data_IF_006901879179
#
_entry.id   IF_006901879179
#
_cell.length_a   1.000
_cell.length_b   1.000
_cell.length_c   1.000
_cell.angle_alpha   90.00
_cell.angle_beta   90.00
_cell.angle_gamma   90.00
#
_symmetry.space_group_name_H-M   'P 1'
#
loop_
_entity.id
_entity.type
_entity.pdbx_description
1 polymer ?
#
# COMPACT_ATOMS: atom_id res chain seq x y z
N UNK A 1 -10.92 -23.37 3.95
CA UNK A 1 -9.61 -23.12 4.47
C UNK A 1 -9.09 -22.16 4.66
N UNK A 2 -8.76 -21.80 6.18
CA UNK A 2 -7.77 -20.44 6.28
C UNK A 2 -6.55 -21.48 6.56
N UNK A 3 -5.50 -21.40 6.09
CA UNK A 3 -4.25 -21.80 6.35
C UNK A 3 -3.38 -21.37 7.48
N UNK A 4 -3.59 -21.83 8.50
CA UNK A 4 -2.89 -21.35 9.92
C UNK A 4 -1.53 -22.36 9.64
N UNK A 5 -0.90 -21.20 9.41
CA UNK A 5 1.01 -21.54 9.26
C UNK A 5 0.91 -21.52 11.04
N UNK A 6 1.37 -22.95 11.53
CA UNK A 6 1.76 -22.13 12.93
C UNK A 6 3.23 -22.19 13.12
N UNK A 7 3.58 -20.95 13.66
CA UNK A 7 4.98 -20.32 13.68
C UNK A 7 5.29 -20.36 14.92
N UNK A 8 5.56 -21.83 15.56
CA UNK A 8 5.60 -22.23 16.60
C UNK A 8 7.14 -22.70 16.82
N UNK A 9 8.40 -21.21 16.27
CA UNK A 9 9.58 -22.01 16.32
C UNK A 9 10.73 -20.42 16.17
N UNK A 10 10.22 -19.95 14.90
CA UNK A 10 11.07 -19.15 14.59
C UNK A 10 10.55 -18.44 14.19
N UNK A 11 10.15 -16.54 14.31
CA UNK A 11 9.56 -15.65 13.05
C UNK A 11 10.73 -15.32 12.18
N UNK A 12 10.39 -16.20 10.92
CA UNK A 12 11.37 -15.87 9.73
C UNK A 12 11.47 -14.57 9.55
N UNK A 13 12.20 -13.37 10.11
CA UNK A 13 12.17 -11.91 10.10
C UNK A 13 12.29 -11.59 8.40
N UNK A 14 12.94 -12.54 7.86
CA UNK A 14 13.15 -12.35 5.95
C UNK A 14 11.84 -12.62 5.55
N UNK A 15 11.14 -13.70 5.66
CA UNK A 15 9.87 -14.41 4.90
C UNK A 15 9.13 -12.93 5.36
N UNK A 16 9.11 -12.76 6.56
CA UNK A 16 7.98 -11.67 6.51
C UNK A 16 8.16 -10.19 6.05
N UNK A 17 9.73 -9.93 6.23
CA UNK A 17 9.98 -8.27 5.38
C UNK A 17 9.82 -8.80 4.31
N UNK A 18 10.06 -9.72 4.01
CA UNK A 18 9.83 -10.42 2.27
C UNK A 18 8.09 -10.34 1.80
N UNK A 19 7.08 -10.66 2.67
CA UNK A 19 5.81 -10.40 2.31
C UNK A 19 5.37 -8.82 2.77
N UNK A 20 5.59 -8.63 3.80
CA UNK A 20 5.47 -6.71 3.65
C UNK A 20 5.95 -6.19 2.38
N UNK A 21 7.27 -6.08 1.76
CA UNK A 21 7.89 -5.68 0.72
C UNK A 21 7.33 -5.96 -0.42
N UNK A 22 6.22 -7.37 -0.94
CA UNK A 22 5.75 -7.26 -1.87
C UNK A 22 4.29 -6.62 -1.87
N UNK A 23 3.86 -6.37 -0.28
CA UNK A 23 2.66 -6.07 -0.74
C UNK A 23 2.73 -4.25 -0.34
N UNK A 24 3.88 -3.70 -0.12
CA UNK A 24 4.31 -2.57 -0.38
C UNK A 24 4.29 -2.13 -1.49
N UNK A 25 5.05 -3.11 -2.44
CA UNK A 25 4.96 -2.60 -3.60
C UNK A 25 4.58 -2.71 -4.20
N UNK A 26 2.67 -3.43 -4.47
CA UNK A 26 1.36 -4.08 -4.98
C UNK A 26 0.79 -2.42 -4.79
N UNK A 27 0.89 -1.75 -3.34
CA UNK A 27 -0.15 -0.75 -3.16
C UNK A 27 0.38 0.55 -3.64
N UNK A 28 2.24 0.40 -3.86
CA UNK A 28 2.92 1.56 -4.14
C UNK A 28 3.01 1.71 -5.50
N UNK A 29 2.22 0.63 -6.66
CA UNK A 29 2.13 0.53 -7.70
C UNK A 29 0.59 1.64 -8.05
N UNK A 30 -0.08 0.60 -6.91
CA UNK A 30 -1.81 0.99 -7.70
C UNK A 30 -1.99 2.34 -7.19
N UNK A 31 -1.13 3.30 -5.86
CA UNK A 31 -1.16 4.34 -5.59
C UNK A 31 -0.33 5.26 -6.80
N UNK A 32 1.33 4.97 -6.88
CA UNK A 32 1.64 5.59 -8.52
C UNK A 32 0.11 5.58 -9.93
N UNK A 33 -0.06 4.75 -9.92
CA UNK A 33 -1.64 5.01 -11.10
C UNK A 33 -2.75 5.65 -10.70
N UNK A 34 -3.31 6.02 -9.55
CA UNK A 34 -3.88 6.95 -8.62
C UNK A 34 -3.14 8.39 -9.13
N UNK A 35 -2.21 8.74 -8.33
CA UNK A 35 -1.89 9.54 -8.56
C UNK A 35 -1.20 10.28 -9.71
N UNK A 36 -0.78 9.28 -10.92
CA UNK A 36 -0.49 9.74 -12.58
C UNK A 36 -2.21 10.09 -12.78
N UNK A 37 -2.86 9.79 -12.47
CA UNK A 37 -4.32 10.24 -13.61
C UNK A 37 -4.45 11.54 -13.00
N UNK A 38 -4.27 11.56 -11.21
CA UNK A 38 -4.99 13.07 -10.52
C UNK A 38 -3.41 14.10 -11.31
N UNK A 39 -2.39 13.67 -11.25
CA UNK A 39 -1.21 14.24 -11.57
C UNK A 39 -1.68 15.11 -13.45
N UNK A 40 -2.35 14.14 -14.02
CA UNK A 40 -3.03 14.89 -15.30
C UNK A 40 -3.88 16.20 -15.20
N UNK A 41 -3.33 17.24 -15.71
CA UNK A 41 -4.41 18.75 -15.45
C UNK A 41 -5.71 18.12 -16.27
N UNK A 42 -5.63 17.44 -17.52
CA UNK A 42 -6.97 17.12 -18.47
C UNK A 42 -8.06 16.04 -17.30
N UNK A 43 -7.28 15.05 -16.63
CA UNK A 43 -8.46 14.66 -15.92
C UNK A 43 -9.14 15.55 -14.85
N UNK A 44 -8.24 16.38 -14.30
CA UNK A 44 -8.80 17.11 -13.49
C UNK A 44 -9.51 18.25 -13.60
N UNK A 45 -9.60 18.64 -14.89
CA UNK A 45 -10.00 19.59 -15.66
C UNK A 45 -11.52 19.42 -16.12
N UNK A 46 -11.74 18.29 -16.34
CA UNK A 46 -12.55 17.27 -17.62
C UNK A 46 -13.33 16.22 -16.76
N UNK A 47 -13.11 15.57 -15.86
CA UNK A 47 -13.55 14.67 -14.82
C UNK A 47 -14.71 15.64 -13.58
N UNK A 48 -15.35 14.99 -13.64
CA UNK A 48 -16.25 15.56 -12.41
C UNK A 48 -15.20 15.13 -10.94
N UNK A 49 -15.83 16.68 -10.26
CA UNK A 49 -15.23 16.65 -8.95
C UNK A 49 -15.20 15.62 -7.88
N UNK A 50 -16.43 15.09 -8.06
CA UNK A 50 -16.80 13.98 -7.19
C UNK A 50 -16.09 12.14 -7.47
N UNK A 51 -15.55 12.56 -8.69
CA UNK A 51 -14.43 11.47 -9.48
C UNK A 51 -12.79 11.62 -9.05
N UNK A 52 -13.03 13.42 -9.25
CA UNK A 52 -11.32 13.65 -8.29
C UNK A 52 -11.19 13.61 -7.50
N UNK A 53 -12.08 13.39 -6.30
CA UNK A 53 -12.09 13.82 -5.14
C UNK A 53 -12.25 12.25 -4.53
N UNK A 54 -12.98 11.20 -5.41
CA UNK A 54 -12.55 9.92 -4.71
C UNK A 54 -11.39 9.37 -5.23
N UNK A 55 -10.50 9.51 -6.38
CA UNK A 55 -9.40 8.67 -6.70
C UNK A 55 -8.81 9.84 -5.47
N UNK A 56 -8.80 10.88 -5.05
CA UNK A 56 -7.71 11.59 -4.31
C UNK A 56 -7.58 10.83 -2.50
N UNK A 57 -9.54 10.37 -2.74
CA UNK A 57 -9.46 9.79 -1.45
C UNK A 57 -8.75 8.47 -1.57
N UNK A 58 -8.82 8.08 -2.64
CA UNK A 58 -8.34 6.52 -2.56
C UNK A 58 -7.03 6.48 -2.79
N UNK A 59 -6.10 7.57 -3.84
CA UNK A 59 -5.19 7.95 -3.35
C UNK A 59 -4.21 7.94 -1.56
N UNK A 60 -4.96 9.02 -0.75
CA UNK A 60 -4.96 9.10 0.33
C UNK A 60 -4.88 7.68 1.32
N UNK A 61 -5.72 7.07 1.16
CA UNK A 61 -5.98 5.50 1.64
C UNK A 61 -4.96 4.37 1.09
N UNK A 62 -4.23 4.33 0.54
CA UNK A 62 -3.16 3.88 -0.30
C UNK A 62 -1.77 4.43 0.51
N UNK A 63 -1.73 5.88 0.65
CA UNK A 63 -1.14 6.18 1.23
C UNK A 63 -0.61 5.37 2.87
N UNK A 64 -1.68 6.14 3.18
CA UNK A 64 -2.43 5.59 4.71
C UNK A 64 -1.55 4.10 5.19
N UNK A 65 -2.65 3.44 4.28
CA UNK A 65 -1.96 1.88 3.97
C UNK A 65 -0.75 1.17 3.83
N UNK A 66 0.40 2.29 3.07
CA UNK A 66 1.28 1.90 2.40
C UNK A 66 2.36 2.46 4.19
N UNK A 67 2.58 3.38 4.24
CA UNK A 67 3.26 4.12 5.86
C UNK A 67 2.80 2.79 7.12
N UNK A 68 1.61 2.51 7.25
CA UNK A 68 1.42 1.17 8.01
C UNK A 68 2.22 0.24 7.84
N UNK A 69 1.92 0.05 6.65
CA UNK A 69 3.23 -1.58 6.13
C UNK A 69 4.50 -1.47 5.95
N UNK A 70 5.12 0.09 5.99
CA UNK A 70 6.48 0.57 6.20
C UNK A 70 6.69 0.37 7.81
N UNK A 71 5.60 0.85 8.55
CA UNK A 71 5.98 0.73 9.77
C UNK A 71 6.25 -0.68 10.59
N UNK A 72 5.67 -1.22 10.07
CA UNK A 72 5.39 -2.93 10.56
C UNK A 72 6.71 -3.26 9.74
N UNK A 73 6.86 -3.54 8.69
CA UNK A 73 8.57 -3.82 8.06
C UNK A 73 9.46 -3.30 9.46
N UNK A 74 9.39 -1.93 9.15
CA UNK A 74 10.55 -1.29 10.59
C UNK A 74 10.65 -1.71 11.33
N UNK A 75 9.23 -2.02 12.41
CA UNK A 75 9.28 -3.09 13.79
C UNK A 75 10.25 -3.81 13.48
N UNK A 76 9.57 -4.98 12.39
CA UNK A 76 10.29 -5.98 12.53
C UNK A 76 11.94 -6.08 11.94
N UNK A 77 12.03 -5.16 11.39
CA UNK A 77 13.58 -4.87 10.92
C UNK A 77 14.20 -4.60 12.23
N UNK A 78 13.80 -4.11 13.71
CA UNK A 78 14.66 -3.85 14.46
C UNK A 78 13.97 -4.67 16.13
N UNK A 79 13.65 -5.97 15.54
CA UNK A 79 12.89 -6.81 16.49
C UNK A 79 14.35 -7.91 16.04
#
# INVERSE_FOLDING_TARGET
MKLLIPMAGLIDKEAEMERLGKQIEKIRKELERCTKKLANPSFVERAPEAVVQQEQKRADDYRASLENLKEQLARISTL
#
